data_IF_339419285848
#
_entry.id   IF_339419285848
#
_cell.length_a   1.000
_cell.length_b   1.000
_cell.length_c   1.000
_cell.angle_alpha   90.00
_cell.angle_beta   90.00
_cell.angle_gamma   90.00
#
_symmetry.space_group_name_H-M   'P 1'
#
loop_
_entity.id
_entity.type
_entity.pdbx_description
1 polymer ?
#
# COMPACT_ATOMS: atom_id res chain seq x y z
N UNK A 1 -6.47 -22.83 -23.96
CA UNK A 1 -8.02 -22.36 -25.02
C UNK A 1 -8.13 -23.96 -25.45
N UNK A 2 -7.34 -24.98 -25.83
CA UNK A 2 -7.40 -26.37 -26.27
C UNK A 2 -8.43 -26.80 -25.71
N UNK A 3 -8.89 -26.81 -24.46
CA UNK A 3 -10.04 -27.32 -23.82
C UNK A 3 -11.13 -26.43 -24.17
N UNK A 4 -11.34 -24.95 -24.28
CA UNK A 4 -12.43 -24.53 -24.30
C UNK A 4 -12.75 -24.86 -25.97
N UNK A 5 -12.27 -24.99 -27.13
CA UNK A 5 -12.36 -25.66 -28.32
C UNK A 5 -12.61 -26.63 -28.13
N UNK A 6 -11.97 -27.67 -27.30
CA UNK A 6 -12.70 -29.35 -27.12
C UNK A 6 -13.86 -29.02 -27.15
N UNK A 7 -14.86 -28.45 -25.66
CA UNK A 7 -16.22 -28.04 -24.75
C UNK A 7 -16.81 -27.95 -26.46
N UNK A 8 -16.21 -26.76 -27.24
CA UNK A 8 -16.87 -26.11 -28.29
C UNK A 8 -17.64 -27.15 -29.56
N UNK A 9 -16.14 -28.04 -29.89
CA UNK A 9 -16.45 -29.22 -30.91
C UNK A 9 -17.53 -30.31 -30.63
N UNK A 10 -17.36 -30.62 -29.31
CA UNK A 10 -17.71 -31.41 -28.62
C UNK A 10 -19.89 -31.20 -28.77
N UNK A 11 -20.36 -30.17 -28.23
CA UNK A 11 -21.28 -29.18 -28.53
C UNK A 11 -22.31 -29.41 -29.69
N UNK A 12 -21.42 -29.02 -30.74
CA UNK A 12 -22.09 -29.72 -32.17
C UNK A 12 -21.88 -31.48 -32.74
N UNK A 13 -21.77 -32.21 -31.77
CA UNK A 13 -21.11 -33.39 -32.18
C UNK A 13 -20.65 -33.54 -33.59
N UNK A 14 -19.32 -32.68 -33.39
CA UNK A 14 -18.67 -33.00 -34.46
C UNK A 14 -17.70 -34.78 -34.45
N UNK A 15 -18.36 -34.92 -36.02
CA UNK A 15 -17.53 -37.05 -35.77
C UNK A 15 -16.16 -36.96 -35.32
N UNK A 16 -15.74 -36.24 -35.06
CA UNK A 16 -13.91 -36.06 -34.76
C UNK A 16 -13.43 -35.03 -33.87
N UNK A 17 -12.73 -35.11 -32.90
CA UNK A 17 -12.55 -33.71 -31.48
C UNK A 17 -11.26 -33.82 -32.22
N UNK A 18 -10.61 -32.71 -32.78
CA UNK A 18 -9.60 -32.06 -33.02
C UNK A 18 -8.99 -31.40 -32.08
N UNK A 19 -7.92 -31.81 -31.46
CA UNK A 19 -6.77 -31.57 -30.86
C UNK A 19 -6.16 -30.08 -31.90
N UNK A 20 -5.72 -29.02 -30.98
CA UNK A 20 -4.97 -28.09 -31.39
C UNK A 20 -3.63 -27.79 -31.68
N UNK A 21 -2.84 -28.95 -31.54
CA UNK A 21 -1.48 -28.99 -30.87
C UNK A 21 -0.40 -29.09 -31.97
N UNK A 22 -0.82 -29.06 -32.81
CA UNK A 22 0.01 -29.60 -34.02
C UNK A 22 -0.29 -28.53 -35.84
N UNK A 23 0.36 -27.68 -36.37
CA UNK A 23 -0.02 -27.11 -37.32
C UNK A 23 -0.70 -28.42 -38.29
N UNK A 24 -0.17 -29.85 -38.59
CA UNK A 24 -0.66 -30.71 -39.38
C UNK A 24 -2.68 -31.00 -38.85
N UNK A 25 -2.63 -30.65 -37.98
CA UNK A 25 -4.30 -31.04 -37.58
C UNK A 25 -5.22 -29.82 -38.05
N UNK A 26 -4.07 -28.59 -38.22
CA UNK A 26 -5.20 -27.17 -38.26
C UNK A 26 -5.54 -27.25 -40.11
N UNK A 27 -4.64 -28.04 -41.00
CA UNK A 27 -5.26 -28.66 -42.01
C UNK A 27 -6.55 -28.97 -42.63
N UNK A 28 -6.48 -30.15 -41.32
CA UNK A 28 -7.92 -30.87 -41.41
C UNK A 28 -9.14 -29.91 -40.88
N UNK A 29 -8.86 -29.17 -40.26
CA UNK A 29 -9.93 -27.89 -39.82
C UNK A 29 -10.77 -27.61 -40.97
N UNK A 30 -10.29 -27.25 -41.85
CA UNK A 30 -10.71 -26.60 -43.40
C UNK A 30 -11.12 -27.46 -44.34
N UNK A 31 -10.43 -29.07 -43.62
CA UNK A 31 -10.92 -30.04 -45.18
C UNK A 31 -12.84 -30.68 -44.04
N UNK A 32 -13.35 -30.16 -42.96
CA UNK A 32 -14.77 -30.05 -42.60
C UNK A 32 -15.21 -29.37 -42.89
N UNK A 33 -15.65 -28.60 -44.36
CA UNK A 33 -16.77 -27.84 -44.45
C UNK A 33 -18.06 -28.54 -45.38
N UNK A 34 -18.09 -30.04 -45.06
CA UNK A 34 -19.43 -31.05 -45.53
C UNK A 34 -19.81 -31.23 -44.13
N UNK A 35 -19.53 -30.93 -42.90
CA UNK A 35 -20.19 -31.72 -41.89
C UNK A 35 -21.27 -30.43 -41.22
N UNK A 36 -21.76 -29.11 -41.58
CA UNK A 36 -22.20 -27.99 -41.28
C UNK A 36 -23.77 -28.32 -41.53
N UNK A 37 -24.66 -28.45 -40.69
CA UNK A 37 -26.20 -28.60 -40.56
C UNK A 37 -26.68 -27.01 -40.73
N UNK A 38 -25.92 -26.25 -40.37
CA UNK A 38 -26.46 -24.84 -40.22
C UNK A 38 -25.54 -23.59 -40.26
N UNK A 39 -26.01 -22.39 -40.71
CA UNK A 39 -24.69 -21.51 -41.18
C UNK A 39 -24.15 -20.85 -39.38
N UNK A 40 -24.83 -21.10 -38.58
CA UNK A 40 -24.13 -20.95 -36.93
C UNK A 40 -22.97 -21.60 -36.74
N UNK A 41 -23.19 -22.92 -36.88
CA UNK A 41 -22.17 -24.13 -37.04
C UNK A 41 -20.80 -23.49 -37.42
N UNK A 42 -21.42 -23.37 -39.06
CA UNK A 42 -19.95 -22.41 -39.93
C UNK A 42 -19.37 -21.76 -39.29
N UNK A 43 -20.10 -19.87 -38.40
CA UNK A 43 -19.65 -19.41 -38.01
C UNK A 43 -18.85 -19.45 -37.06
N UNK A 44 -19.13 -20.66 -36.18
CA UNK A 44 -18.63 -20.74 -34.56
C UNK A 44 -17.35 -21.62 -34.87
N UNK A 45 -17.45 -21.90 -36.22
CA UNK A 45 -16.50 -22.93 -36.38
C UNK A 45 -15.02 -22.55 -37.05
N UNK A 46 -15.63 -21.55 -37.71
CA UNK A 46 -15.02 -20.22 -38.60
C UNK A 46 -13.89 -19.17 -37.80
N UNK A 47 -14.85 -19.34 -36.13
CA UNK A 47 -14.19 -18.23 -35.54
C UNK A 47 -13.43 -19.41 -34.44
N UNK A 48 -13.24 -20.81 -34.52
CA UNK A 48 -12.65 -21.87 -34.22
C UNK A 48 -10.98 -21.48 -34.77
N UNK A 49 -11.36 -21.75 -36.16
CA UNK A 49 -10.15 -22.11 -36.82
C UNK A 49 -9.21 -20.46 -37.18
N UNK A 50 -10.07 -19.14 -37.01
CA UNK A 50 -9.18 -18.03 -37.21
C UNK A 50 -8.47 -17.71 -35.70
N UNK A 51 -8.98 -18.17 -34.36
CA UNK A 51 -8.25 -18.82 -33.26
C UNK A 51 -7.03 -19.38 -32.98
N UNK A 52 -7.22 -20.35 -33.90
CA UNK A 52 -5.89 -20.77 -34.71
C UNK A 52 -5.04 -20.55 -34.90
N UNK A 53 -4.54 -19.76 -35.91
CA UNK A 53 -3.79 -19.01 -36.50
C UNK A 53 -2.63 -18.46 -35.28
N UNK A 54 -2.68 -18.19 -34.10
CA UNK A 54 -1.96 -18.22 -32.83
C UNK A 54 -0.52 -18.93 -32.78
N UNK A 55 -0.19 -19.57 -33.44
CA UNK A 55 1.27 -20.84 -33.68
C UNK A 55 2.29 -19.43 -33.70
N UNK A 56 2.50 -18.16 -33.96
CA UNK A 56 3.31 -17.30 -33.74
C UNK A 56 3.42 -16.46 -32.85
N UNK A 57 4.73 -17.09 -31.64
CA UNK A 57 5.02 -16.54 -30.66
C UNK A 57 4.40 -16.69 -29.13
N UNK A 58 5.57 -16.43 -28.42
CA UNK A 58 5.29 -16.65 -27.00
C UNK A 58 4.00 -15.47 -26.23
N UNK A 59 2.76 -15.96 -26.25
CA UNK A 59 1.68 -15.24 -26.77
C UNK A 59 1.35 -15.55 -24.95
N UNK A 60 1.18 -14.34 -24.03
CA UNK A 60 0.47 -13.88 -22.78
C UNK A 60 -0.62 -14.58 -22.67
N UNK A 61 -0.93 -15.06 -21.02
CA UNK A 61 -2.48 -15.40 -21.23
C UNK A 61 -3.71 -14.29 -21.48
N UNK A 62 -2.65 -13.43 -21.06
CA UNK A 62 -3.56 -11.88 -21.21
C UNK A 62 -4.17 -11.90 -22.66
N UNK A 63 -3.25 -11.77 -23.74
CA UNK A 63 -3.35 -11.52 -25.20
C UNK A 63 -4.65 -12.94 -25.92
N UNK A 64 -4.29 -14.17 -25.12
CA UNK A 64 -4.72 -15.05 -25.51
C UNK A 64 -6.61 -14.74 -25.47
N UNK A 65 -6.81 -14.33 -24.27
CA UNK A 65 -8.09 -14.01 -23.44
C UNK A 65 -8.50 -12.92 -24.35
N UNK A 66 -7.67 -11.68 -24.83
CA UNK A 66 -8.04 -10.55 -25.30
C UNK A 66 -8.24 -11.24 -27.12
N UNK A 67 -7.80 -11.84 -27.69
CA UNK A 67 -8.05 -12.58 -29.20
C UNK A 67 -9.33 -12.88 -29.10
N UNK A 68 -9.59 -14.02 -28.36
CA UNK A 68 -11.02 -14.78 -28.23
C UNK A 68 -12.56 -13.96 -27.99
N UNK A 69 -12.13 -12.54 -27.66
CA UNK A 69 -13.25 -11.72 -27.82
C UNK A 69 -12.86 -10.78 -28.38
N UNK A 70 -11.98 -10.62 -29.18
CA UNK A 70 -11.65 -9.62 -30.49
C UNK A 70 -12.35 -10.62 -31.65
N UNK A 71 -12.24 -12.04 -31.63
CA UNK A 71 -12.26 -12.75 -32.97
C UNK A 71 -14.12 -13.09 -32.79
N UNK A 72 -14.41 -12.90 -31.33
CA UNK A 72 -16.33 -13.09 -31.37
C UNK A 72 -16.43 -11.77 -31.77
N UNK A 73 -16.22 -10.27 -31.31
CA UNK A 73 -16.76 -9.00 -31.50
C UNK A 73 -16.82 -8.90 -33.19
N UNK A 74 -15.76 -10.12 -34.07
CA UNK A 74 -15.93 -9.98 -35.46
C UNK A 74 -16.92 -10.38 -35.72
N UNK A 75 -17.27 -11.57 -35.16
CA UNK A 75 -18.79 -12.49 -35.71
C UNK A 75 -20.23 -11.70 -35.24
N UNK A 76 -19.89 -10.74 -34.83
CA UNK A 76 -21.01 -10.41 -33.66
C UNK A 76 -21.51 -9.32 -34.88
N UNK A 77 -20.46 -8.73 -35.17
CA UNK A 77 -20.42 -7.19 -36.11
C UNK A 77 -20.68 -7.25 -37.26
N UNK A 78 -20.70 -9.07 -37.70
CA UNK A 78 -20.84 -8.81 -39.40
C UNK A 78 -22.44 -8.46 -39.80
N UNK A 79 -22.55 -7.52 -40.33
CA UNK A 79 -23.07 -7.19 -41.25
C UNK A 79 -24.35 -8.53 -42.14
N UNK A 80 -23.57 -9.45 -42.36
CA UNK A 80 -24.16 -10.73 -43.06
C UNK A 80 -24.88 -11.57 -42.06
N UNK A 81 -24.64 -11.28 -41.23
CA UNK A 81 -25.43 -12.01 -39.73
C UNK A 81 -26.83 -11.64 -39.35
N UNK A 82 -27.99 -12.61 -39.47
CA UNK A 82 -29.04 -11.63 -38.84
C UNK A 82 -29.05 -11.93 -37.52
N UNK A 83 -30.28 -11.36 -36.23
CA UNK A 83 -30.41 -10.85 -35.08
C UNK A 83 -30.25 -12.48 -34.39
N UNK A 84 -31.41 -13.32 -34.92
CA UNK A 84 -31.41 -14.77 -34.26
C UNK A 84 -29.69 -15.75 -34.31
N UNK A 85 -29.18 -15.49 -35.36
CA UNK A 85 -27.54 -16.08 -35.37
C UNK A 85 -27.09 -15.60 -34.67
N UNK A 86 -26.65 -14.49 -33.98
CA UNK A 86 -26.00 -13.57 -33.09
C UNK A 86 -26.44 -13.73 -31.32
N UNK A 87 -27.71 -14.20 -30.93
CA UNK A 87 -28.08 -14.71 -30.18
C UNK A 87 -27.94 -16.30 -30.05
N UNK A 88 -28.37 -16.82 -30.82
CA UNK A 88 -27.70 -18.06 -31.26
C UNK A 88 -26.02 -18.77 -30.32
N UNK A 89 -25.48 -17.82 -31.36
CA UNK A 89 -23.89 -17.62 -31.25
C UNK A 89 -23.74 -17.42 -29.56
N UNK A 90 -24.31 -15.86 -29.23
CA UNK A 90 -23.73 -15.77 -28.14
C UNK A 90 -24.50 -16.58 -27.08
N UNK A 91 -25.21 -17.56 -26.93
CA UNK A 91 -25.97 -18.20 -25.94
C UNK A 91 -24.81 -19.44 -26.29
N UNK A 92 -24.40 -20.17 -27.33
CA UNK A 92 -23.81 -21.27 -27.45
C UNK A 92 -22.34 -20.58 -26.62
N UNK A 93 -21.47 -19.72 -27.05
CA UNK A 93 -20.38 -19.23 -26.52
C UNK A 93 -20.12 -19.11 -25.07
N UNK A 94 -21.82 -18.57 -24.49
CA UNK A 94 -21.78 -18.38 -23.08
C UNK A 94 -21.49 -19.76 -22.31
N UNK A 95 -22.71 -20.69 -23.11
CA UNK A 95 -22.99 -22.32 -22.67
C UNK A 95 -21.20 -22.74 -22.24
N UNK A 96 -20.39 -22.67 -23.60
CA UNK A 96 -18.96 -23.08 -23.66
C UNK A 96 -18.28 -22.48 -22.41
N UNK A 97 -18.41 -21.37 -22.74
CA UNK A 97 -17.80 -20.47 -21.62
C UNK A 97 -17.95 -21.32 -20.42
N UNK A 98 -19.12 -21.26 -19.66
CA UNK A 98 -19.44 -21.38 -18.41
C UNK A 98 -18.50 -22.95 -18.07
N UNK A 99 -19.21 -23.93 -18.85
CA UNK A 99 -18.60 -25.39 -19.03
C UNK A 99 -16.86 -25.69 -18.68
N UNK A 100 -16.60 -24.54 -19.59
CA UNK A 100 -14.78 -24.72 -19.46
C UNK A 100 -14.40 -23.54 -17.88
N UNK A 101 -15.05 -22.57 -17.50
CA UNK A 101 -14.69 -22.12 -16.54
C UNK A 101 -15.07 -22.99 -15.05
N UNK A 102 -16.27 -23.94 -15.10
CA UNK A 102 -16.06 -25.25 -14.23
C UNK A 102 -15.27 -26.29 -14.12
N UNK A 103 -14.94 -26.59 -15.27
CA UNK A 103 -13.61 -27.35 -15.00
C UNK A 103 -12.35 -27.27 -15.21
N UNK A 104 -12.16 -25.39 -15.84
CA UNK A 104 -11.08 -24.95 -14.68
C UNK A 104 -11.00 -24.97 -13.53
N UNK A 105 -12.16 -24.15 -13.18
CA UNK A 105 -12.21 -24.36 -11.46
C UNK A 105 -12.23 -25.53 -10.66
N UNK A 106 -12.36 -26.72 -10.98
CA UNK A 106 -12.49 -28.11 -10.54
C UNK A 106 -11.15 -28.76 -10.82
N UNK A 107 -10.19 -28.19 -11.44
CA UNK A 107 -8.77 -28.75 -12.04
C UNK A 107 -8.18 -27.74 -10.65
N UNK A 108 -8.53 -26.66 -10.95
CA UNK A 108 -7.58 -25.74 -9.94
C UNK A 108 -8.04 -25.85 -8.52
N UNK A 109 -9.04 -26.37 -7.67
CA UNK A 109 -9.64 -26.90 -6.62
C UNK A 109 -8.33 -28.67 -6.48
N UNK A 110 -8.64 -29.22 -7.66
CA UNK A 110 -8.34 -30.83 -7.40
C UNK A 110 -6.33 -30.18 -6.70
N UNK A 111 -5.93 -29.40 -7.71
CA UNK A 111 -4.30 -29.51 -7.90
C UNK A 111 -4.54 -28.58 -6.03
N UNK A 112 -5.03 -27.86 -6.01
CA UNK A 112 -4.73 -27.26 -4.44
C UNK A 112 -4.86 -28.12 -3.68
N UNK A 113 -6.17 -28.86 -3.50
CA UNK A 113 -6.16 -29.70 -2.21
C UNK A 113 -5.31 -31.29 -2.57
N UNK A 114 -4.47 -31.26 -3.63
CA UNK A 114 -3.22 -32.37 -3.75
C UNK A 114 -1.80 -32.00 -3.67
N UNK A 115 -1.90 -30.41 -3.70
CA UNK A 115 -0.82 -29.85 -3.14
C UNK A 115 -0.08 -29.93 -1.91
N UNK A 116 1.38 -30.10 -1.71
CA UNK A 116 1.95 -30.35 -0.49
C UNK A 116 2.09 -28.69 0.46
N UNK A 117 1.83 -28.75 1.51
CA UNK A 117 2.04 -27.82 2.09
C UNK A 117 3.97 -27.47 2.72
N UNK A 118 4.61 -26.88 2.41
CA UNK A 118 5.82 -26.61 2.40
C UNK A 118 6.26 -25.87 3.60
N UNK A 119 5.79 -25.18 3.78
CA UNK A 119 5.63 -23.94 4.77
C UNK A 119 4.42 -24.20 5.87
N UNK A 120 4.95 -24.54 7.16
CA UNK A 120 3.57 -25.14 8.16
C UNK A 120 4.03 -24.13 9.34
N UNK A 121 5.27 -23.47 9.41
CA UNK A 121 5.57 -23.00 10.59
C UNK A 121 5.64 -21.32 10.68
N UNK A 122 5.29 -20.43 11.93
CA UNK A 122 5.35 -18.70 11.59
C UNK A 122 6.77 -18.56 12.08
N UNK A 123 7.33 -17.50 12.08
CA UNK A 123 8.33 -17.37 12.19
C UNK A 123 9.33 -17.45 14.00
N UNK A 124 8.05 -17.32 14.58
CA UNK A 124 8.25 -18.00 16.00
C UNK A 124 8.57 -19.27 16.07
N UNK A 125 8.33 -20.09 14.95
CA UNK A 125 8.02 -21.85 15.37
C UNK A 125 6.84 -22.49 16.19
N UNK A 126 5.95 -21.41 15.71
CA UNK A 126 4.51 -22.13 16.36
C UNK A 126 3.60 -22.96 14.75
N UNK A 127 3.62 -23.69 15.29
CA UNK A 127 2.75 -24.88 13.95
C UNK A 127 1.36 -23.87 13.43
N UNK A 128 1.15 -23.71 12.12
CA UNK A 128 0.48 -23.64 11.97
C UNK A 128 -0.26 -24.62 10.82
N UNK A 129 -1.60 -24.76 10.78
CA UNK A 129 -2.63 -25.35 10.42
C UNK A 129 -3.28 -24.91 9.38
N UNK A 130 -3.41 -25.06 8.08
CA UNK A 130 -4.69 -25.01 6.88
C UNK A 130 -5.79 -25.04 7.40
N UNK A 131 -6.25 -25.80 8.69
CA UNK A 131 -7.89 -26.04 9.27
C UNK A 131 -8.21 -24.51 9.60
N UNK A 132 -6.69 -23.92 10.23
CA UNK A 132 -7.57 -22.56 10.99
C UNK A 132 -8.13 -21.48 9.90
N UNK A 133 -9.07 -20.97 10.40
CA UNK A 133 -9.68 -19.74 10.18
C UNK A 133 -8.48 -18.41 9.68
N UNK A 134 -7.95 -17.99 10.53
CA UNK A 134 -6.91 -17.29 10.81
C UNK A 134 -5.82 -17.41 10.41
N UNK A 135 -5.38 -18.45 9.83
CA UNK A 135 -4.29 -18.73 8.02
C UNK A 135 -4.91 -18.91 6.84
N UNK A 136 -4.13 -18.10 6.24
CA UNK A 136 -3.92 -17.90 4.89
C UNK A 136 -2.98 -18.76 3.79
N UNK A 137 -3.90 -19.42 3.10
CA UNK A 137 -3.62 -20.50 2.29
C UNK A 137 -2.50 -20.13 0.81
N UNK A 138 -1.63 -19.29 0.94
CA UNK A 138 -1.11 -19.17 -0.53
C UNK A 138 -0.48 -20.28 -1.19
N UNK A 139 -1.51 -20.62 -2.71
CA UNK A 139 -0.98 -21.68 -3.30
C UNK A 139 -0.04 -21.11 -4.54
N UNK A 140 1.47 -21.46 -4.41
CA UNK A 140 2.13 -20.90 -5.30
C UNK A 140 3.72 -21.95 -5.67
N UNK A 141 4.07 -22.38 -7.11
CA UNK A 141 4.95 -22.53 -7.50
C UNK A 141 4.42 -24.27 -7.42
N UNK A 142 3.57 -24.58 -7.20
CA UNK A 142 2.72 -26.41 -6.99
C UNK A 142 2.85 -26.98 -5.27
N UNK A 143 3.01 -25.42 -4.79
CA UNK A 143 3.28 -25.82 -3.26
C UNK A 143 2.59 -24.78 -2.35
N UNK A 144 1.88 -25.13 -1.29
CA UNK A 144 1.18 -24.36 -0.26
C UNK A 144 2.07 -23.92 0.64
N UNK A 145 2.04 -22.89 0.85
CA UNK A 145 2.74 -21.53 1.96
C UNK A 145 1.68 -21.06 3.04
N UNK A 146 1.72 -21.23 4.25
CA UNK A 146 0.53 -20.99 5.47
C UNK A 146 1.25 -19.68 6.03
N UNK A 147 0.41 -18.45 6.05
CA UNK A 147 0.86 -17.34 6.45
C UNK A 147 -0.14 -17.09 7.43
N UNK A 148 -0.20 -16.42 8.80
CA UNK A 148 -0.58 -15.69 9.43
C UNK A 148 -1.11 -14.10 8.82
N UNK A 149 -2.08 -13.82 9.23
CA UNK A 149 -2.61 -12.53 9.18
C UNK A 149 -1.59 -11.54 9.74
N UNK A 150 -1.06 -11.72 10.39
CA UNK A 150 0.35 -10.93 11.06
C UNK A 150 1.85 -10.45 10.49
N UNK A 151 1.88 -12.33 9.70
CA UNK A 151 2.95 -11.96 8.62
C UNK A 151 2.55 -11.13 7.35
N UNK A 152 0.87 -11.58 6.82
CA UNK A 152 0.83 -11.02 5.34
C UNK A 152 0.75 -9.54 5.67
N UNK A 153 0.31 -8.88 7.13
CA UNK A 153 0.00 -7.63 7.11
C UNK A 153 2.10 -7.06 7.39
N UNK A 154 2.58 -7.53 8.10
CA UNK A 154 4.23 -6.79 8.02
C UNK A 154 4.65 -6.83 7.15
N UNK A 155 4.68 -7.92 6.26
CA UNK A 155 4.94 -8.18 4.89
C UNK A 155 4.56 -6.99 3.89
N UNK A 156 3.65 -6.71 3.58
CA UNK A 156 2.85 -5.92 2.57
C UNK A 156 3.14 -4.92 3.10
N UNK A 157 3.07 -4.35 4.56
CA UNK A 157 3.02 -2.74 5.18
C UNK A 157 4.71 -2.57 5.06
N UNK A 158 5.63 -3.57 4.86
CA UNK A 158 6.94 -3.18 4.76
C UNK A 158 7.72 -2.75 3.82
N UNK A 159 6.58 -3.51 2.77
CA UNK A 159 7.03 -3.39 1.14
C UNK A 159 6.67 -1.83 0.57
N UNK A 160 5.39 -1.86 0.95
CA UNK A 160 4.51 -0.53 0.50
C UNK A 160 4.97 1.31 1.32
N UNK A 161 5.59 0.63 2.60
CA UNK A 161 5.89 1.95 3.29
C UNK A 161 7.66 1.83 3.09
N UNK A 162 8.49 1.67 2.19
CA UNK A 162 9.29 1.66 1.75
C UNK A 162 9.81 2.83 1.30
N UNK A 163 10.83 3.60 1.56
CA UNK A 163 11.13 4.62 1.53
C UNK A 163 12.68 4.56 1.03
N UNK A 164 13.32 5.40 -0.13
CA UNK A 164 14.67 5.62 -0.40
C UNK A 164 15.31 6.87 0.23
N UNK A 165 15.73 7.05 1.61
CA UNK A 165 16.23 8.64 1.80
C UNK A 165 14.48 9.22 1.95
N UNK A 166 13.57 8.76 3.07
CA UNK A 166 12.75 9.22 2.99
C UNK A 166 11.91 10.09 1.80
N UNK A 167 12.40 9.41 -0.03
CA UNK A 167 11.12 9.34 -0.75
C UNK A 167 10.97 8.12 -0.88
N UNK A 168 9.00 8.14 -1.45
CA UNK A 168 8.14 6.85 -1.64
C UNK A 168 8.89 6.29 -2.52
N UNK A 169 9.15 5.36 -1.92
CA UNK A 169 9.90 4.23 -3.26
C UNK A 169 9.27 2.52 -3.16
N UNK A 170 7.60 2.45 -2.79
CA UNK A 170 7.53 1.11 -2.63
C UNK A 170 7.90 0.09 -3.56
N UNK A 171 7.85 -1.31 -2.75
CA UNK A 171 8.66 -2.95 -3.63
C UNK A 171 7.41 -3.63 -3.55
N UNK A 172 7.82 -4.51 -4.47
CA UNK A 172 6.96 -5.47 -4.48
C UNK A 172 6.57 -6.18 -3.79
N UNK A 173 5.55 -6.59 -3.53
CA UNK A 173 5.27 -7.84 -2.46
C UNK A 173 5.39 -9.21 -3.00
N UNK A 174 6.24 -9.35 -1.81
CA UNK A 174 6.78 -11.00 -2.54
C UNK A 174 6.99 -12.26 -1.59
N UNK A 175 6.26 -13.58 -1.94
CA UNK A 175 6.50 -14.42 -0.29
C UNK A 175 8.18 -14.28 -0.38
N UNK A 176 8.41 -14.33 0.91
CA UNK A 176 9.67 -14.18 2.00
C UNK A 176 10.32 -15.87 1.38
N UNK A 177 9.33 -16.72 1.64
CA UNK A 177 10.12 -18.22 1.54
C UNK A 177 10.89 -18.63 -0.04
N UNK A 178 10.12 -18.08 -1.52
CA UNK A 178 10.54 -18.43 -2.76
C UNK A 178 10.93 -17.11 -3.31
N UNK A 179 10.84 -15.94 -3.07
CA UNK A 179 11.07 -14.65 -3.65
C UNK A 179 10.32 -14.72 -5.49
N UNK A 180 9.14 -15.24 -4.87
CA UNK A 180 8.41 -15.00 -5.64
C UNK A 180 7.24 -14.08 -6.21
N UNK A 181 6.79 -12.97 -6.39
CA UNK A 181 5.97 -11.86 -6.51
C UNK A 181 4.59 -11.85 -6.00
N UNK A 182 3.68 -11.39 -5.49
CA UNK A 182 2.15 -11.63 -5.41
C UNK A 182 1.66 -11.29 -6.38
N UNK A 183 0.65 -12.25 -6.90
CA UNK A 183 -0.12 -11.56 -8.04
C UNK A 183 -1.03 -10.64 -7.99
N UNK A 184 -1.72 -9.79 -8.86
CA UNK A 184 -2.99 -9.02 -8.53
C UNK A 184 -4.55 -9.63 -7.66
N UNK A 185 -4.22 -11.28 -8.11
CA UNK A 185 -5.14 -11.97 -7.53
C UNK A 185 -4.71 -12.53 -6.37
N UNK A 186 -3.49 -12.81 -6.00
CA UNK A 186 -3.12 -13.03 -4.59
C UNK A 186 -2.94 -12.11 -3.61
N UNK A 187 -2.94 -10.69 -4.42
CA UNK A 187 -3.02 -9.82 -3.41
C UNK A 187 -4.77 -9.14 -3.15
N UNK A 188 -5.38 -9.48 -3.92
CA UNK A 188 -6.83 -9.13 -3.68
C UNK A 188 -7.52 -10.57 -2.72
N UNK A 189 -7.05 -11.77 -2.82
CA UNK A 189 -7.24 -12.81 -1.87
C UNK A 189 -6.87 -12.50 -0.47
N UNK A 190 -5.51 -11.90 -0.59
CA UNK A 190 -5.15 -11.62 0.96
C UNK A 190 -5.90 -10.50 1.76
N UNK A 191 -6.30 -9.53 0.99
CA UNK A 191 -7.03 -8.48 1.35
C UNK A 191 -8.35 -8.54 1.67
N UNK A 192 -9.28 -9.13 0.79
CA UNK A 192 -10.45 -9.88 0.97
C UNK A 192 -10.18 -11.38 2.41
N UNK A 193 -9.40 -11.52 2.09
CA UNK A 193 -9.20 -12.54 3.31
C UNK A 193 -9.09 -12.01 4.99
N UNK A 194 -8.38 -10.85 5.09
CA UNK A 194 -8.04 -9.76 6.29
C UNK A 194 -9.11 -9.54 6.70
N UNK A 195 -9.76 -8.61 5.61
CA UNK A 195 -11.28 -7.99 5.51
C UNK A 195 -12.31 -8.69 6.08
N UNK A 196 -12.79 -9.77 5.47
CA UNK A 196 -13.77 -10.87 6.12
C UNK A 196 -13.72 -11.85 7.65
N UNK A 197 -12.16 -11.45 7.97
CA UNK A 197 -12.11 -12.04 9.35
C UNK A 197 -12.09 -11.00 10.54
N UNK A 198 -12.71 -9.86 10.22
CA UNK A 198 -12.70 -8.73 10.84
C UNK A 198 -11.46 -8.17 11.38
N UNK A 199 -10.38 -8.11 10.75
CA UNK A 199 -9.34 -7.21 10.94
C UNK A 199 -9.40 -5.99 10.06
N UNK A 200 -8.97 -5.35 10.78
CA UNK A 200 -9.04 -3.77 10.54
C UNK A 200 -7.30 -3.74 9.38
N UNK A 201 -7.73 -3.62 7.87
CA UNK A 201 -7.08 -3.61 6.97
C UNK A 201 -5.87 -2.84 7.20
N UNK A 202 -4.94 -2.75 7.05
CA UNK A 202 -4.14 -1.27 7.22
C UNK A 202 -3.84 -0.17 5.97
N UNK A 203 -4.09 0.92 6.77
CA UNK A 203 -4.25 1.83 5.34
C UNK A 203 -3.62 1.73 4.17
N UNK A 204 -2.14 1.71 4.62
CA UNK A 204 -0.97 1.67 2.88
C UNK A 204 -1.84 0.39 2.12
N UNK A 205 -2.01 -0.71 2.88
CA UNK A 205 -2.52 -1.84 2.04
C UNK A 205 -4.11 -1.61 1.26
N UNK A 206 -4.71 -0.63 2.27
CA UNK A 206 -6.30 -0.38 1.54
C UNK A 206 -6.13 0.43 0.12
N UNK A 207 -5.17 1.45 0.54
CA UNK A 207 -4.48 2.30 -0.51
C UNK A 207 -3.92 1.63 -1.54
N UNK A 208 -3.69 0.57 -1.71
CA UNK A 208 -2.34 -0.33 -2.70
C UNK A 208 -4.00 -0.84 -3.29
N UNK A 209 -5.00 -1.73 -2.62
CA UNK A 209 -6.42 -2.46 -3.29
C UNK A 209 -6.70 -1.09 -4.22
N UNK A 210 -6.90 0.61 -3.46
CA UNK A 210 -7.61 1.17 -4.41
C UNK A 210 -7.02 1.48 -5.62
N UNK A 211 -5.42 1.93 -5.52
CA UNK A 211 -4.74 2.14 -6.95
C UNK A 211 -4.81 0.75 -8.23
N UNK A 212 -5.46 -0.20 -7.54
CA UNK A 212 -5.85 -2.05 -8.91
C UNK A 212 -4.65 -2.42 -8.72
N UNK A 213 -3.41 -2.03 -7.08
CA UNK A 213 -2.44 -2.78 -6.90
C UNK A 213 -1.42 -2.30 -7.71
N UNK A 214 -1.60 -1.15 -8.65
CA UNK A 214 -0.44 -0.76 -9.34
C UNK A 214 0.35 0.23 -8.56
N UNK A 215 1.29 -0.14 -8.59
CA UNK A 215 2.46 0.82 -7.62
C UNK A 215 3.01 1.84 -8.04
N UNK A 216 2.82 2.79 -9.11
CA UNK A 216 3.22 3.75 -9.46
C UNK A 216 1.75 4.47 -8.84
N UNK A 217 0.55 4.28 -9.10
CA UNK A 217 -0.70 4.78 -8.95
C UNK A 217 -0.54 4.92 -7.26
N UNK A 218 -0.48 3.67 -6.71
CA UNK A 218 -0.17 3.93 -5.07
C UNK A 218 0.95 4.74 -4.35
N UNK A 219 2.01 4.98 -5.57
CA UNK A 219 3.03 5.32 -4.63
C UNK A 219 2.55 7.40 -5.03
N UNK A 220 2.02 7.59 -5.89
CA UNK A 220 2.01 8.98 -6.35
C UNK A 220 0.37 9.63 -5.76
N UNK A 221 -0.93 8.53 -5.57
CA UNK A 221 -1.53 8.95 -4.17
C UNK A 221 -1.58 8.72 -3.48
N UNK A 222 -0.31 8.16 -2.60
CA UNK A 222 -0.47 8.05 -1.02
C UNK A 222 1.01 8.28 -0.60
N UNK A 223 1.79 8.75 -1.40
CA UNK A 223 3.22 9.56 -0.80
C UNK A 223 3.15 9.69 -0.04
N UNK A 224 2.18 10.94 1.10
CA UNK A 224 2.04 11.38 1.78
C UNK A 224 1.80 10.64 3.44
N UNK A 225 1.17 9.33 3.11
CA UNK A 225 0.94 8.11 3.99
C UNK A 225 2.02 7.15 4.17
N UNK A 226 2.84 6.87 3.01
CA UNK A 226 4.06 6.25 2.77
C UNK A 226 5.23 6.73 3.52
N UNK A 227 5.62 8.59 3.30
CA UNK A 227 6.48 9.06 3.85
C UNK A 227 6.26 8.70 5.54
N UNK A 228 5.27 9.41 5.89
CA UNK A 228 4.59 9.75 7.40
C UNK A 228 5.12 8.30 7.95
N UNK A 229 4.52 7.01 7.59
CA UNK A 229 4.62 5.82 8.18
C UNK A 229 6.40 5.48 8.08
N UNK A 230 6.61 5.94 7.14
CA UNK A 230 8.22 5.75 7.39
C UNK A 230 8.79 6.35 8.07
N UNK A 231 8.79 7.92 8.13
CA UNK A 231 9.24 8.29 9.43
C UNK A 231 9.39 7.98 10.66
N UNK A 232 7.85 7.42 10.69
CA UNK A 232 7.32 6.99 12.37
C UNK A 232 8.66 5.63 12.38
N UNK A 233 8.31 4.89 11.91
CA UNK A 233 9.30 3.64 11.52
C UNK A 233 10.51 3.87 11.66
N UNK A 234 11.31 4.95 10.75
CA UNK A 234 13.07 4.64 10.98
C UNK A 234 12.85 5.42 12.51
N UNK A 235 12.14 6.52 12.96
CA UNK A 235 12.73 6.92 14.67
C UNK A 235 12.09 5.63 15.67
N UNK A 236 11.46 5.26 15.29
CA UNK A 236 10.87 4.00 16.71
C UNK A 236 11.62 2.74 16.56
N UNK A 237 11.93 2.13 15.08
CA UNK A 237 12.67 0.94 14.84
C UNK A 237 14.09 1.04 15.05
N UNK A 238 14.99 2.27 14.49
CA UNK A 238 16.22 2.42 14.33
C UNK A 238 17.20 2.64 15.55
N UNK A 239 18.40 1.77 15.72
CA UNK A 239 19.36 1.96 17.09
C UNK A 239 19.75 3.23 17.59
N UNK A 240 19.95 3.49 18.84
CA UNK A 240 19.91 4.83 19.28
C UNK A 240 21.32 5.62 18.62
N UNK A 241 22.32 4.63 18.19
CA UNK A 241 23.63 5.12 17.23
C UNK A 241 23.45 5.54 16.15
N UNK A 242 22.10 5.05 15.43
CA UNK A 242 21.60 5.80 13.78
C UNK A 242 21.02 7.05 13.99
N UNK A 243 20.43 6.98 15.26
CA UNK A 243 18.97 8.35 15.21
C UNK A 243 20.19 9.38 15.77
N UNK A 244 21.22 9.05 16.64
CA UNK A 244 21.91 10.03 17.60
C UNK A 244 22.66 11.38 16.65
N UNK A 245 23.38 11.23 15.48
CA UNK A 245 23.65 12.57 14.59
C UNK A 245 22.43 13.47 13.74
N UNK A 246 21.41 12.87 13.92
CA UNK A 246 19.90 13.08 13.76
C UNK A 246 19.53 14.41 15.33
N UNK A 247 19.12 14.10 16.15
CA UNK A 247 18.91 14.33 17.55
C UNK A 247 20.28 15.68 17.76
N UNK A 248 21.57 15.08 17.21
CA UNK A 248 22.45 16.63 17.36
C UNK A 248 22.98 17.77 16.92
N UNK A 249 22.29 17.01 15.29
CA UNK A 249 21.68 18.23 14.22
C UNK A 249 20.29 18.99 14.18
N UNK A 250 19.75 18.49 15.05
CA UNK A 250 18.01 18.85 15.44
C UNK A 250 18.67 20.25 16.71
N UNK A 251 19.11 19.56 17.94
CA UNK A 251 19.69 20.48 19.08
C UNK A 251 20.20 21.71 18.35
N UNK A 252 21.30 21.13 17.51
CA UNK A 252 21.77 22.58 17.02
C UNK A 252 21.17 23.41 16.15
N UNK A 253 19.98 22.92 15.05
CA UNK A 253 19.63 23.76 14.08
C UNK A 253 18.62 24.82 15.48
N UNK A 254 17.91 24.19 16.40
CA UNK A 254 16.82 24.29 17.65
C UNK A 254 17.67 25.36 18.78
N UNK A 255 19.06 25.57 18.74
CA UNK A 255 20.03 26.35 19.74
C UNK A 255 19.26 27.08 20.12
N UNK A 256 19.00 28.51 19.52
CA UNK A 256 18.12 29.72 20.16
C UNK A 256 17.38 29.84 20.37
N UNK A 257 16.89 28.22 20.60
CA UNK A 257 15.27 28.47 21.83
C UNK A 257 15.51 27.44 22.66
N UNK A 258 16.56 27.01 22.72
CA UNK A 258 17.36 25.83 23.83
C UNK A 258 18.79 26.71 24.71
N UNK A 259 18.53 27.96 24.46
CA UNK A 259 19.54 28.84 24.83
C UNK A 259 20.78 28.51 26.44
N UNK A 260 19.44 27.94 27.48
CA UNK A 260 19.57 27.54 28.70
C UNK A 260 20.72 26.21 29.26
N UNK A 261 19.96 25.52 28.42
CA UNK A 261 20.33 23.97 27.64
C UNK A 261 21.69 23.66 27.65
N UNK A 262 22.59 23.13 28.21
CA UNK A 262 24.05 22.43 27.95
C UNK A 262 24.39 21.43 28.54
N UNK A 263 24.13 20.53 27.05
CA UNK A 263 24.41 19.36 27.58
C UNK A 263 25.83 18.67 27.49
N UNK A 264 26.56 18.06 28.54
CA UNK A 264 27.98 17.64 28.78
C UNK A 264 28.14 16.58 27.40
N UNK A 265 28.89 16.28 27.00
CA UNK A 265 29.72 15.34 25.91
C UNK A 265 29.88 14.21 26.17
N UNK A 266 29.56 13.68 27.88
CA UNK A 266 29.87 12.77 28.40
C UNK A 266 28.20 12.07 28.68
N UNK A 267 27.07 12.53 27.92
CA UNK A 267 25.72 12.10 27.91
C UNK A 267 25.20 11.15 27.80
N UNK A 268 24.40 10.07 28.22
CA UNK A 268 24.37 8.92 27.57
C UNK A 268 24.11 8.98 25.81
N UNK A 269 24.18 8.64 25.45
CA UNK A 269 23.87 8.65 24.38
C UNK A 269 22.69 8.25 23.89
N UNK A 270 21.86 7.16 24.44
CA UNK A 270 21.00 6.38 24.51
C UNK A 270 19.95 6.86 24.96
N UNK A 271 20.20 7.62 26.35
CA UNK A 271 19.16 8.42 26.95
C UNK A 271 18.58 9.46 26.35
N UNK A 272 19.87 10.16 25.78
CA UNK A 272 19.93 11.37 25.31
C UNK A 272 18.50 11.13 23.83
N UNK A 273 18.88 10.14 23.13
CA UNK A 273 18.10 9.61 22.07
C UNK A 273 16.29 8.89 22.48
N UNK A 274 16.72 8.40 23.38
CA UNK A 274 15.53 8.02 24.02
C UNK A 274 14.52 9.39 24.37
N UNK A 275 15.01 10.12 25.15
CA UNK A 275 14.14 11.22 25.61
C UNK A 275 13.49 12.35 24.64
N UNK A 276 14.01 12.42 23.26
CA UNK A 276 14.49 13.04 22.24
C UNK A 276 13.69 12.80 21.08
N UNK A 277 13.53 11.19 21.00
CA UNK A 277 12.96 10.32 20.38
C UNK A 277 11.71 10.87 18.94
N UNK A 278 10.24 11.42 20.38
CA UNK A 278 9.12 11.84 19.77
C UNK A 278 9.52 13.65 18.88
N UNK A 279 10.43 14.37 19.38
CA UNK A 279 11.17 15.45 18.90
C UNK A 279 11.99 15.08 17.54
N UNK A 280 12.44 14.39 17.60
CA UNK A 280 13.19 13.82 16.50
C UNK A 280 12.10 13.49 15.02
N UNK A 281 11.12 12.81 15.52
CA UNK A 281 9.81 12.42 14.42
C UNK A 281 9.15 13.64 14.03
N UNK A 282 9.28 14.53 15.07
CA UNK A 282 8.75 16.28 14.85
C UNK A 282 9.63 16.95 13.74
N UNK A 283 10.67 16.68 13.75
CA UNK A 283 12.02 17.22 13.33
C UNK A 283 11.75 16.66 11.48
N UNK A 284 12.02 15.48 11.64
CA UNK A 284 12.06 14.83 10.21
C UNK A 284 10.72 14.97 9.49
N UNK A 285 9.40 14.96 10.04
CA UNK A 285 8.27 14.81 9.35
C UNK A 285 8.10 16.43 9.40
N UNK A 286 9.40 17.81 9.88
CA UNK A 286 9.02 19.21 9.19
C UNK A 286 9.85 19.17 8.30
N UNK A 287 10.93 18.57 8.24
CA UNK A 287 11.74 18.63 6.72
C UNK A 287 11.50 17.66 5.87
N UNK A 288 10.69 16.59 5.82
CA UNK A 288 10.45 15.38 5.03
C UNK A 288 9.25 15.11 4.40
N UNK A 289 7.87 15.47 5.23
CA UNK A 289 6.80 15.11 5.31
C UNK A 289 6.33 16.59 3.67
N UNK A 290 5.68 16.21 3.36
CA UNK A 290 4.78 16.24 1.80
C UNK A 290 4.39 17.97 2.07
N UNK A 291 5.59 18.82 1.24
CA UNK A 291 5.82 20.18 1.75
C UNK A 291 4.29 21.21 1.12
N UNK A 292 4.58 22.07 2.56
CA UNK A 292 3.08 22.98 2.03
C UNK A 292 1.90 22.53 2.97
N UNK A 293 2.55 21.01 3.55
CA UNK A 293 0.43 20.39 4.09
C UNK A 293 0.58 20.92 5.72
N UNK A 294 -0.69 20.73 6.20
CA UNK A 294 -0.58 21.02 7.69
C UNK A 294 0.21 20.17 8.24
N UNK A 295 0.86 19.18 7.66
CA UNK A 295 1.27 18.47 8.41
C UNK A 295 2.87 18.39 8.74
N UNK A 296 3.57 19.11 8.08
CA UNK A 296 4.78 19.74 8.15
C UNK A 296 4.88 20.59 8.67
N UNK A 297 4.00 22.02 8.47
CA UNK A 297 4.15 23.40 9.08
C UNK A 297 3.66 23.06 10.45
N UNK A 298 2.69 21.88 10.98
CA UNK A 298 2.15 21.69 12.07
C UNK A 298 2.96 21.06 13.27
N UNK A 299 3.88 19.91 12.36
CA UNK A 299 5.07 19.41 12.49
C UNK A 299 6.37 20.26 13.74
N UNK A 300 6.08 21.58 12.42
CA UNK A 300 7.48 22.52 12.75
C UNK A 300 7.03 23.40 14.38
N UNK A 301 5.84 23.82 14.19
CA UNK A 301 5.34 24.62 14.93
C UNK A 301 5.40 23.94 15.87
N UNK A 302 4.54 22.80 16.61
CA UNK A 302 5.08 21.91 17.45
C UNK A 302 5.83 21.61 18.48
N UNK A 303 7.19 20.94 17.14
CA UNK A 303 8.17 21.26 17.88
C UNK A 303 9.38 22.09 18.80
N UNK A 304 8.70 23.39 17.17
CA UNK A 304 9.36 24.73 18.14
C UNK A 304 8.79 25.12 19.43
N UNK A 305 7.40 24.76 19.69
CA UNK A 305 6.81 24.65 21.20
C UNK A 305 6.91 23.68 22.28
N UNK A 306 7.38 22.84 21.64
CA UNK A 306 8.07 21.08 22.97
C UNK A 306 8.86 22.12 23.10
N UNK A 307 9.70 21.85 21.95
CA UNK A 307 11.21 22.37 22.70
C UNK A 307 11.21 23.34 23.33
N UNK A 308 11.21 24.76 23.38
CA UNK A 308 10.92 25.68 24.21
C UNK A 308 10.23 25.13 25.42
N UNK A 309 9.33 25.02 25.54
CA UNK A 309 8.88 24.01 26.87
C UNK A 309 10.01 23.17 27.65
N UNK A 310 10.26 22.16 27.01
CA UNK A 310 11.56 21.81 27.61
C UNK A 310 12.71 22.39 28.07
N UNK A 311 12.73 23.32 27.50
CA UNK A 311 14.06 24.44 28.16
C UNK A 311 13.92 25.37 29.43
N UNK A 312 12.60 25.22 29.26
CA UNK A 312 11.97 25.87 30.63
C UNK A 312 11.69 25.37 31.27
N UNK A 313 11.28 24.36 31.61
CA UNK A 313 10.60 23.50 32.68
C UNK A 313 12.32 22.80 32.97
N UNK A 314 13.48 22.35 31.90
CA UNK A 314 14.23 21.46 32.29
C UNK A 314 15.84 22.78 32.04
N UNK A 315 16.23 23.40 32.55
CA UNK A 315 17.22 24.42 32.39
C UNK A 315 18.80 24.08 32.56
N UNK A 316 18.44 22.55 33.76
CA UNK A 316 20.09 22.35 33.61
C UNK A 316 20.10 20.77 33.11
N UNK A 317 19.19 20.16 32.22
CA UNK A 317 19.12 19.00 31.64
C UNK A 317 20.66 19.01 30.62
N UNK A 318 21.01 17.52 31.58
CA UNK A 318 22.42 17.30 30.73
C UNK A 318 23.63 17.65 31.11
N UNK A 319 23.21 18.73 32.39
CA UNK A 319 24.90 18.63 33.04
C UNK A 319 25.49 17.82 34.16
N UNK A 320 26.41 17.57 34.17
CA UNK A 320 27.04 16.99 34.87
C UNK A 320 27.43 17.24 36.63
N UNK A 321 26.84 16.54 37.33
CA UNK A 321 26.78 16.59 39.23
C UNK A 321 27.68 15.43 39.62
N UNK A 322 27.87 16.58 40.96
CA UNK A 322 28.28 15.09 42.16
C UNK A 322 27.42 14.78 43.05
N UNK A 323 27.22 13.54 43.26
CA UNK A 323 26.96 13.22 44.14
C UNK A 323 27.54 12.56 45.29
N UNK A 324 27.62 12.83 46.80
CA UNK A 324 28.36 11.90 47.82
C UNK A 324 27.22 10.96 47.97
N UNK A 325 27.55 9.59 47.68
CA UNK A 325 26.97 8.61 48.52
C UNK A 325 27.85 8.24 49.57
N UNK A 326 26.81 7.76 50.72
CA UNK A 326 27.85 6.67 51.84
C UNK A 326 27.35 5.25 51.45
N UNK A 327 28.41 4.31 51.36
CA UNK A 327 28.59 2.96 51.36
C UNK A 327 27.71 2.44 52.76
N UNK A 328 27.68 1.20 52.51
CA UNK A 328 27.33 0.13 53.48
C UNK A 328 28.20 0.39 54.76
N UNK A 329 29.79 0.31 54.31
CA UNK A 329 30.60 0.86 54.93
C UNK A 329 30.93 1.97 55.35
N UNK A 330 30.08 3.06 55.89
CA UNK A 330 29.84 4.28 56.03
C UNK A 330 31.26 5.44 55.43
N UNK A 331 31.71 4.72 54.08
CA UNK A 331 32.46 5.36 53.22
C UNK A 331 32.32 6.42 52.43
N UNK A 332 32.53 7.93 52.40
CA UNK A 332 32.12 8.61 51.33
C UNK A 332 32.75 8.22 49.63
N UNK A 333 31.49 7.86 49.01
CA UNK A 333 32.51 7.63 47.89
C UNK A 333 31.32 8.99 46.44
N UNK A 334 32.24 9.53 45.46
CA UNK A 334 31.78 10.56 44.96
C UNK A 334 31.09 9.70 43.45
N UNK A 335 30.17 10.05 43.36
CA UNK A 335 28.88 9.49 42.41
C UNK A 335 29.27 10.64 41.36
N UNK A 336 29.51 10.50 39.85
CA UNK A 336 29.32 11.39 39.05
C UNK A 336 27.69 11.50 38.15
N UNK A 337 26.92 12.06 38.34
CA UNK A 337 25.52 11.46 37.56
C UNK A 337 24.86 12.99 36.88
N UNK A 338 24.43 12.75 36.13
CA UNK A 338 23.34 13.73 34.96
C UNK A 338 22.40 14.45 35.39
N UNK A 339 21.96 15.03 34.92
CA UNK A 339 20.31 15.82 35.19
C UNK A 339 19.78 15.16 34.26
N UNK A 340 19.02 14.25 34.54
CA UNK A 340 17.95 13.62 33.67
C UNK A 340 16.57 14.35 34.00
N UNK A 341 16.22 14.91 34.61
CA UNK A 341 14.63 15.59 34.78
C UNK A 341 14.51 16.10 33.17
N UNK A 342 13.36 16.27 32.97
CA UNK A 342 12.71 16.31 31.93
C UNK A 342 10.70 16.28 32.10
N UNK A 343 10.17 17.22 31.02
CA UNK A 343 8.76 17.21 30.96
C UNK A 343 8.58 16.33 30.06
N UNK A 344 7.34 15.33 30.50
CA UNK A 344 7.31 14.29 29.50
C UNK A 344 6.46 14.91 28.31
N UNK A 345 7.03 14.20 27.01
CA UNK A 345 6.59 14.84 25.61
C UNK A 345 4.65 14.60 25.43
N UNK A 346 4.83 13.74 25.90
CA UNK A 346 2.95 13.67 26.23
C UNK A 346 2.30 14.53 26.88
N UNK A 347 2.78 14.43 28.42
CA UNK A 347 2.05 15.73 28.76
C UNK A 347 1.51 16.61 28.57
N UNK A 348 -0.09 17.18 28.97
CA UNK A 348 -0.87 18.14 27.88
C UNK A 348 -0.15 19.31 29.08
N UNK A 349 -0.09 20.53 28.36
CA UNK A 349 0.34 21.81 28.64
C UNK A 349 -1.29 22.27 29.38
N UNK A 350 -1.50 22.48 30.26
CA UNK A 350 -2.46 23.32 30.02
C UNK A 350 -2.69 24.22 29.40
N UNK A 351 -3.87 24.75 29.01
CA UNK A 351 -4.24 26.14 28.36
C UNK A 351 -4.28 27.53 28.99
N UNK A 352 -2.95 27.46 29.61
CA UNK A 352 -2.37 28.98 30.29
C UNK A 352 -1.17 29.56 30.42
N UNK A 353 -0.74 28.44 30.08
CA UNK A 353 1.23 28.84 29.98
C UNK A 353 2.01 29.36 28.77
N UNK A 354 0.71 29.31 27.74
CA UNK A 354 1.06 29.88 26.31
C UNK A 354 0.50 30.94 25.63
N UNK A 355 -0.67 31.56 26.42
CA UNK A 355 -0.74 32.76 26.24
C UNK A 355 -0.34 34.14 26.80
N UNK A 356 1.01 33.91 28.04
CA UNK A 356 1.58 35.02 28.33
C UNK A 356 2.91 35.14 27.93
N UNK A 357 3.14 34.08 26.57
CA UNK A 357 4.75 34.36 26.57
C UNK A 357 4.67 34.97 24.94
N UNK A 358 3.27 35.58 24.79
CA UNK A 358 3.62 36.11 23.45
C UNK A 358 3.29 37.69 23.55
N UNK A 359 3.54 38.17 24.74
CA UNK A 359 3.39 40.11 24.83
C UNK A 359 4.85 40.61 25.64
N UNK A 360 5.92 39.80 25.58
CA UNK A 360 6.91 40.31 26.19
C UNK A 360 8.15 40.38 25.17
N UNK A 361 8.03 40.14 23.81
CA UNK A 361 9.15 40.26 22.78
C UNK A 361 9.05 41.19 21.55
N UNK A 362 8.55 42.73 22.18
CA UNK A 362 8.70 43.88 21.08
C UNK A 362 9.95 44.43 21.24
N UNK A 363 10.87 43.74 20.23
CA UNK A 363 12.22 44.53 19.78
C UNK A 363 11.45 45.06 18.33
N UNK A 364 11.83 46.00 18.80
CA UNK A 364 11.32 47.33 16.92
C UNK A 364 12.38 46.53 16.16
N UNK A 365 11.68 46.44 14.60
CA UNK A 365 12.01 46.49 13.47
C UNK A 365 10.91 47.57 12.48
N UNK A 366 11.93 48.61 12.15
CA UNK A 366 11.45 49.69 11.27
C UNK A 366 10.46 48.81 10.05
N UNK A 367 9.19 49.82 9.37
CA UNK A 367 8.89 49.11 8.45
C UNK A 367 8.66 50.56 8.02
N UNK A 368 9.39 50.68 6.43
CA UNK A 368 9.45 51.00 5.18
C UNK A 368 8.59 51.70 4.46
N UNK A 369 7.69 52.50 4.91
CA UNK A 369 6.36 52.77 3.48
C UNK A 369 6.65 52.81 2.79
N UNK A 370 5.58 51.63 2.03
CA UNK A 370 5.19 52.06 0.60
C UNK A 370 3.35 52.42 0.46
N UNK A 371 2.67 53.70 0.72
CA UNK A 371 1.41 54.05 0.49
C UNK A 371 0.98 53.51 -0.81
N UNK A 372 -0.51 52.87 -0.48
CA UNK A 372 -1.56 52.62 -1.40
C UNK A 372 -2.80 53.66 -1.15
N UNK A 373 -3.35 54.46 -1.14
CA UNK A 373 -4.11 55.32 -2.08
C UNK A 373 -5.39 54.13 -2.02
N UNK A 374 -6.32 54.69 -0.65
CA UNK A 374 -8.07 54.19 -0.87
C UNK A 374 -8.46 54.80 -1.74
N UNK A 375 -9.60 54.41 -2.52
CA UNK A 375 -11.01 54.45 -2.77
C UNK A 375 -11.66 53.90 -3.30
N UNK A 376 -12.86 53.79 -2.18
CA UNK A 376 -14.16 53.60 -1.84
C UNK A 376 -15.04 54.04 -3.38
N UNK A 377 -15.51 53.18 -3.80
CA UNK A 377 -17.01 53.78 -4.24
C UNK A 377 -17.32 52.43 -4.31
N UNK A 378 -18.61 52.93 -3.24
CA UNK A 378 -20.24 51.82 -3.08
C UNK A 378 -20.82 51.39 -4.91
N UNK A 379 -21.23 50.07 -4.79
CA UNK A 379 -22.41 49.81 -5.72
C UNK A 379 -23.37 48.74 -5.48
N UNK A 380 -24.35 48.89 -5.82
CA UNK A 380 -25.17 47.98 -5.12
C UNK A 380 -25.89 46.64 -5.79
N UNK A 381 -26.30 45.64 -5.28
CA UNK A 381 -27.50 44.67 -5.71
C UNK A 381 -26.83 43.91 -7.06
N UNK A 382 -27.36 42.70 -6.56
CA UNK A 382 -28.29 41.49 -7.24
C UNK A 382 -28.64 40.18 -6.75
N UNK A 383 -29.89 40.08 -6.65
CA UNK A 383 -30.33 38.53 -6.36
C UNK A 383 -30.37 37.56 -7.72
N UNK A 384 -29.52 36.26 -7.46
CA UNK A 384 -30.64 34.67 -8.00
C UNK A 384 -30.32 33.71 -6.89
N UNK A 385 -31.63 33.00 -6.78
CA UNK A 385 -31.86 31.53 -6.54
C UNK A 385 -31.96 30.94 -7.28
N UNK A 386 -31.78 29.37 -7.15
CA UNK A 386 -32.12 28.17 -7.53
C UNK A 386 -31.17 27.15 -7.44
N UNK A 387 -32.60 26.64 -6.76
CA UNK A 387 -32.83 24.72 -6.91
C UNK A 387 -31.94 23.96 -6.69
N UNK A 388 -31.83 22.79 -5.56
CA UNK A 388 -32.43 21.85 -5.73
C UNK A 388 -31.80 21.18 -6.93
N UNK A 389 -31.07 19.68 -6.75
CA UNK A 389 -31.64 18.28 -7.31
C UNK A 389 -30.88 17.35 -6.41
N UNK A 390 -31.63 16.55 -6.14
CA UNK A 390 -31.48 15.49 -5.32
C UNK A 390 -30.32 14.05 -5.77
N UNK A 391 -30.03 13.40 -4.98
CA UNK A 391 -29.81 11.56 -5.20
C UNK A 391 -29.26 11.07 -6.65
N UNK A 392 -28.25 10.56 -6.35
CA UNK A 392 -28.22 9.26 -6.88
C UNK A 392 -26.91 7.86 -6.31
N UNK A 393 -27.69 7.29 -5.56
CA UNK A 393 -26.41 6.14 -5.47
C UNK A 393 -25.88 5.76 -6.54
N UNK A 394 -24.34 5.35 -6.27
CA UNK A 394 -23.92 4.30 -7.13
C UNK A 394 -23.07 3.44 -6.44
N UNK A 395 -23.92 2.00 -6.21
CA UNK A 395 -22.93 0.75 -6.12
C UNK A 395 -21.92 0.88 -7.12
N UNK A 396 -20.63 0.05 -6.79
CA UNK A 396 -20.05 -1.15 -7.64
C UNK A 396 -19.16 -1.38 -6.46
#
# INVERSE_FOLDING_TARGET
>A
MTAFFTILQKYYKGEKVIFLENNKQKNELWKIPKIFNNKVQFLLYYYIINETDIDNYHTNIRSIVQQKFKHLKIVISNIFNTSDQIEEILNIFSKVQKIYYAFSRLAHIYKIKKAQVKVNYDLCMNELSEKDPNIFTLYQDKVKYLFTIKDLTNIIHSNLSNTASFVPDPIICKNPYNNIPFTELDLYNIYFFIKHRNHTVPELFYGYMKSGFDRYDFRNNYETIIINTSIKNYVYNSHFHILYPGVTSMLKEFKPLLKNIHIDSEFPREKLVSIFRPYLQLYYSSLYATNGTYKQCGSNYLLKMKLKAFAIYNPFFGRKYITIKKTIENKKIMVRSFNEAHIHFYKENKPGATYFMVNNNNEEQDYDSISYDGNNDDDEDTVSEYSDYSENNIIY
#
